data_IF_763408155403
#
_entry.id   IF_763408155403
#
_cell.length_a   1.000
_cell.length_b   1.000
_cell.length_c   1.000
_cell.angle_alpha   90.00
_cell.angle_beta   90.00
_cell.angle_gamma   90.00
#
_symmetry.space_group_name_H-M   'P 1'
#
loop_
_entity.id
_entity.type
_entity.pdbx_description
1 polymer ?
#
# COMPACT_ATOMS: atom_id res chain seq x y z
N UNK A 1 30.49 13.42 -18.68
CA UNK A 1 30.36 12.83 -17.55
C UNK A 1 28.92 12.34 -17.39
N UNK A 2 28.45 11.17 -17.18
CA UNK A 2 27.28 10.37 -17.50
C UNK A 2 26.42 10.54 -16.51
N UNK A 3 25.47 10.94 -16.64
CA UNK A 3 24.45 10.51 -15.27
C UNK A 3 23.55 9.01 -15.09
N UNK A 4 23.03 8.57 -13.86
CA UNK A 4 22.57 7.16 -14.22
C UNK A 4 21.21 7.69 -13.81
N UNK A 5 19.87 7.04 -14.67
CA UNK A 5 18.86 7.54 -14.79
C UNK A 5 18.13 5.88 -14.41
N UNK A 6 17.89 5.79 -13.15
CA UNK A 6 16.63 4.36 -12.77
C UNK A 6 15.37 4.61 -12.96
N UNK A 7 14.99 3.16 -14.18
CA UNK A 7 13.89 3.16 -14.45
C UNK A 7 12.80 2.18 -13.89
N UNK A 8 13.88 1.66 -12.53
CA UNK A 8 12.89 0.93 -11.73
C UNK A 8 13.04 1.49 -10.18
N UNK A 9 12.60 1.06 -9.39
CA UNK A 9 12.43 1.44 -7.85
C UNK A 9 11.71 0.43 -7.45
N UNK A 10 11.90 -0.07 -6.25
CA UNK A 10 11.94 -0.69 -5.02
C UNK A 10 11.25 -0.30 -3.92
N UNK A 11 10.26 -0.38 -3.21
CA UNK A 11 9.80 1.18 -1.74
C UNK A 11 9.24 -0.48 -1.36
N UNK A 12 9.77 -0.23 0.10
CA UNK A 12 9.30 -1.30 1.36
C UNK A 12 8.42 0.06 2.32
N UNK A 13 7.68 -0.19 2.95
CA UNK A 13 6.72 0.88 3.96
C UNK A 13 6.17 -0.18 5.11
N UNK A 14 6.50 0.14 6.29
CA UNK A 14 5.52 -0.30 7.97
C UNK A 14 4.25 1.16 7.57
N UNK A 15 3.41 0.36 8.26
CA UNK A 15 2.37 1.52 8.43
C UNK A 15 1.70 1.25 9.89
N UNK A 16 1.65 1.91 10.77
CA UNK A 16 0.88 1.76 12.12
C UNK A 16 0.11 2.33 12.24
N UNK A 17 -1.12 2.42 13.11
CA UNK A 17 -2.33 3.09 13.07
C UNK A 17 -2.84 2.64 15.05
N UNK A 18 -2.69 3.49 15.56
CA UNK A 18 -3.03 3.66 16.65
C UNK A 18 -4.11 4.28 17.44
N UNK A 19 -5.04 4.08 18.94
CA UNK A 19 -6.22 5.13 19.08
C UNK A 19 -6.66 4.44 20.04
N UNK A 20 -7.94 5.39 21.01
CA UNK A 20 -8.40 4.96 22.00
C UNK A 20 -9.36 3.47 21.53
N UNK A 21 -9.68 3.25 22.54
CA UNK A 21 -10.74 1.97 23.24
C UNK A 21 -12.15 2.61 22.54
N UNK A 22 -12.89 2.55 21.63
CA UNK A 22 -14.44 2.82 21.91
C UNK A 22 -15.01 1.53 21.48
N UNK A 23 -16.22 1.40 22.50
CA UNK A 23 -16.81 0.32 21.76
C UNK A 23 -18.05 0.55 21.31
N UNK A 24 -18.30 1.64 21.05
CA UNK A 24 -19.54 2.35 21.01
C UNK A 24 -19.75 2.70 19.07
N UNK A 25 -18.04 2.79 18.82
CA UNK A 25 -17.75 2.86 17.37
C UNK A 25 -17.54 1.67 16.77
N UNK A 26 -16.51 0.67 17.43
CA UNK A 26 -15.44 0.02 17.19
C UNK A 26 -15.70 -1.71 17.12
N UNK A 27 -17.42 -2.25 18.54
CA UNK A 27 -18.15 -3.06 18.23
C UNK A 27 -18.14 -4.13 16.92
N UNK A 28 -18.10 -5.22 16.79
CA UNK A 28 -18.27 -6.09 15.94
C UNK A 28 -17.44 -5.95 14.44
N UNK A 29 -16.20 -5.28 14.55
CA UNK A 29 -15.45 -4.76 13.68
C UNK A 29 -13.98 -4.77 13.89
N UNK A 30 -13.59 -5.11 15.36
CA UNK A 30 -12.48 -5.04 16.12
C UNK A 30 -12.30 -5.82 17.44
N UNK A 31 -10.70 -7.02 17.25
CA UNK A 31 -11.01 -7.52 18.45
C UNK A 31 -10.82 -6.82 20.19
N UNK A 32 -10.52 -5.61 19.33
CA UNK A 32 -10.05 -4.87 20.74
C UNK A 32 -11.06 -3.52 21.29
N UNK A 33 -12.01 -3.51 20.22
CA UNK A 33 -12.73 -2.02 20.32
C UNK A 33 -11.57 -1.10 19.90
N UNK A 34 -10.50 -1.25 19.03
CA UNK A 34 -9.77 -0.03 18.76
C UNK A 34 -9.45 0.02 17.47
N UNK A 35 -9.24 0.98 16.77
CA UNK A 35 -8.63 1.22 15.69
C UNK A 35 -7.29 0.40 14.86
N UNK A 36 -6.45 -0.11 16.21
CA UNK A 36 -5.08 -0.63 16.11
C UNK A 36 -4.77 -1.29 14.92
N UNK A 37 -3.85 -1.08 13.70
CA UNK A 37 -3.58 -1.90 12.84
C UNK A 37 -2.34 -1.46 12.46
N UNK A 38 -2.23 -2.60 11.94
CA UNK A 38 -0.51 -2.52 11.18
C UNK A 38 -0.31 -3.65 10.17
N UNK A 39 0.52 -2.85 9.19
CA UNK A 39 0.52 -3.34 7.99
C UNK A 39 2.02 -3.11 7.46
N UNK A 40 2.78 -4.32 6.46
CA UNK A 40 3.45 -4.16 5.44
C UNK A 40 3.54 -4.12 4.50
N UNK A 41 3.93 -3.39 3.50
CA UNK A 41 3.78 -3.30 2.00
C UNK A 41 5.26 -3.25 1.18
N UNK A 42 5.17 -3.60 -0.31
CA UNK A 42 6.24 -3.99 -1.19
C UNK A 42 5.80 -3.47 -2.19
N UNK A 43 6.23 -2.32 -2.79
CA UNK A 43 5.54 -1.92 -4.08
C UNK A 43 7.27 -2.03 -4.75
N UNK A 44 6.70 -2.14 -6.54
CA UNK A 44 8.19 -1.84 -7.37
C UNK A 44 7.40 -1.43 -8.28
N UNK A 45 8.05 -0.20 -8.91
CA UNK A 45 7.89 0.93 -10.04
C UNK A 45 8.64 0.79 -11.26
N UNK A 46 7.92 0.89 -12.69
CA UNK A 46 8.74 0.96 -13.41
C UNK A 46 8.28 1.95 -14.37
N UNK A 47 9.33 3.23 -14.94
CA UNK A 47 9.75 4.23 -15.52
C UNK A 47 10.31 4.23 -16.87
N UNK A 48 9.88 4.00 -17.83
CA UNK A 48 10.39 3.84 -19.28
C UNK A 48 10.54 5.32 -19.49
N UNK A 49 10.59 6.02 -19.28
CA UNK A 49 10.63 7.61 -20.02
C UNK A 49 11.83 8.39 -18.75
N UNK A 50 12.49 7.79 -18.57
CA UNK A 50 13.48 8.96 -17.30
C UNK A 50 14.35 9.53 -18.11
N UNK A 51 14.46 9.15 -19.53
CA UNK A 51 15.74 9.83 -20.52
C UNK A 51 15.29 10.58 -21.55
N UNK A 52 13.52 10.88 -21.25
CA UNK A 52 12.69 11.86 -22.66
C UNK A 52 11.54 11.34 -22.71
N UNK A 53 10.81 11.73 -22.88
CA UNK A 53 9.25 11.07 -23.32
C UNK A 53 9.37 10.38 -24.75
N UNK A 54 8.17 9.54 -24.56
CA UNK A 54 8.10 8.58 -26.08
C UNK A 54 7.94 9.57 -27.29
N UNK A 55 8.15 9.21 -28.64
CA UNK A 55 8.46 9.71 -29.87
C UNK A 55 7.25 10.63 -30.10
N UNK A 56 5.73 10.30 -29.56
CA UNK A 56 4.76 11.06 -30.01
C UNK A 56 4.12 12.61 -28.74
N UNK A 57 5.04 12.22 -27.91
CA UNK A 57 5.24 13.14 -26.65
C UNK A 57 6.32 13.44 -26.03
N UNK A 58 7.58 14.32 -26.44
CA UNK A 58 9.07 13.93 -25.99
C UNK A 58 8.92 14.81 -23.94
N UNK A 59 7.78 15.48 -24.06
CA UNK A 59 8.00 15.81 -22.46
C UNK A 59 7.03 14.85 -21.77
N UNK A 60 5.89 13.79 -22.36
CA UNK A 60 5.42 13.00 -21.39
C UNK A 60 6.39 12.19 -20.63
N UNK A 61 5.84 11.98 -19.45
CA UNK A 61 6.46 10.33 -18.67
C UNK A 61 5.28 9.62 -18.04
N UNK A 62 5.43 8.36 -17.83
CA UNK A 62 4.95 7.23 -16.99
C UNK A 62 5.64 6.67 -16.20
N UNK A 63 4.85 6.10 -15.09
CA UNK A 63 5.16 5.44 -13.96
C UNK A 63 4.40 4.33 -13.68
N UNK A 64 4.25 3.24 -13.90
CA UNK A 64 3.57 1.91 -14.11
C UNK A 64 3.85 1.46 -12.62
N UNK A 65 3.30 1.18 -11.13
CA UNK A 65 3.83 0.67 -10.20
C UNK A 65 2.86 -0.50 -9.92
N UNK A 66 2.66 -1.57 -9.22
CA UNK A 66 2.07 -2.54 -8.00
C UNK A 66 3.07 -2.64 -6.52
N UNK A 67 1.90 -2.41 -5.73
CA UNK A 67 2.02 -2.33 -4.79
C UNK A 67 1.17 -3.65 -3.80
N UNK A 68 1.51 -4.30 -3.05
CA UNK A 68 1.00 -5.56 -2.27
C UNK A 68 1.34 -4.96 -0.68
N UNK A 69 0.15 -5.01 -0.05
CA UNK A 69 0.23 -4.12 1.57
C UNK A 69 -0.38 -5.66 2.19
N UNK A 70 0.66 -6.36 3.00
CA UNK A 70 -0.16 -7.01 3.95
C UNK A 70 -0.74 -6.85 5.29
N UNK A 71 -1.90 -7.07 6.27
CA UNK A 71 -2.25 -6.52 7.28
C UNK A 71 -1.95 -7.48 8.27
N UNK A 72 -0.75 -7.67 9.32
CA UNK A 72 0.11 -7.73 10.38
C UNK A 72 -1.45 -8.16 11.55
N UNK A 73 -1.76 -6.94 11.35
CA UNK A 73 -3.19 -6.91 12.31
C UNK A 73 -4.38 -6.00 11.75
N UNK A 74 -5.39 -6.04 12.31
CA UNK A 74 -6.51 -5.11 11.88
C UNK A 74 -7.53 -4.95 13.25
N UNK A 75 -7.62 -3.86 13.56
CA UNK A 75 -8.34 -3.81 14.76
C UNK A 75 -8.38 -4.20 16.37
N UNK A 76 -6.82 -4.20 16.05
CA UNK A 76 -5.92 -5.10 17.45
C UNK A 76 -5.79 -6.27 17.59
N UNK A 77 -6.27 -7.02 16.20
CA UNK A 77 -6.20 -8.56 16.03
C UNK A 77 -5.78 -9.22 14.80
N UNK A 78 -5.44 -10.44 15.68
CA UNK A 78 -4.77 -11.13 14.01
C UNK A 78 -5.56 -11.58 13.24
N UNK A 79 -6.34 -13.04 13.77
CA UNK A 79 -6.96 -14.00 13.75
C UNK A 79 -8.74 -13.68 14.24
N UNK A 80 -9.56 -13.62 13.38
CA UNK A 80 -11.14 -13.63 13.73
C UNK A 80 -11.21 -12.26 14.41
N UNK A 81 -10.71 -11.10 13.69
CA UNK A 81 -10.71 -9.70 14.29
C UNK A 81 -11.89 -9.03 14.65
N UNK A 82 -12.91 -9.55 14.24
CA UNK A 82 -14.15 -8.77 14.04
C UNK A 82 -15.37 -10.05 14.84
N UNK A 83 -15.01 -11.08 15.08
CA UNK A 83 -16.15 -12.10 15.86
C UNK A 83 -16.78 -12.75 14.75
N UNK A 84 -16.55 -12.74 13.14
CA UNK A 84 -17.37 -13.43 12.12
C UNK A 84 -15.83 -14.20 11.63
N UNK A 85 -14.88 -14.46 11.73
CA UNK A 85 -14.30 -15.73 11.57
C UNK A 85 -13.03 -14.79 10.32
N UNK A 86 -12.83 -13.82 10.33
CA UNK A 86 -12.17 -12.91 9.45
C UNK A 86 -10.69 -12.44 9.99
N UNK A 87 -9.76 -12.98 9.59
CA UNK A 87 -8.16 -12.44 9.71
C UNK A 87 -7.68 -11.48 9.22
N UNK A 88 -6.82 -10.86 9.85
CA UNK A 88 -6.43 -9.21 9.22
C UNK A 88 -5.64 -9.27 7.84
N UNK A 89 -5.00 -11.07 7.26
CA UNK A 89 -4.36 -11.39 6.52
C UNK A 89 -5.74 -11.09 5.34
N UNK A 90 -7.00 -11.69 5.38
CA UNK A 90 -8.20 -11.44 4.63
C UNK A 90 -8.12 -10.19 3.93
N UNK A 91 -7.82 -8.97 4.84
CA UNK A 91 -7.88 -7.91 4.44
C UNK A 91 -6.72 -7.27 3.32
N UNK A 92 -6.19 -7.71 2.74
CA UNK A 92 -4.54 -8.46 1.83
C UNK A 92 -4.88 -7.18 0.87
N UNK A 93 -4.42 -6.87 0.17
CA UNK A 93 -4.69 -6.05 -1.21
C UNK A 93 -3.24 -5.81 -2.32
N UNK A 94 -3.72 -6.36 -3.36
CA UNK A 94 -2.54 -5.47 -4.49
C UNK A 94 -3.21 -4.43 -5.02
N UNK A 95 -2.20 -3.31 -5.23
CA UNK A 95 -2.97 -2.06 -5.94
C UNK A 95 -1.81 -1.54 -7.25
N UNK A 96 -2.61 -1.93 -8.25
CA UNK A 96 -2.03 -1.69 -9.48
C UNK A 96 -2.47 -0.10 -9.95
N UNK A 97 -1.34 0.35 -10.43
CA UNK A 97 -1.44 1.67 -11.16
C UNK A 97 -0.99 2.73 -12.01
N UNK A 98 -1.04 3.51 -12.37
CA UNK A 98 -0.19 4.28 -13.85
C UNK A 98 -0.63 5.65 -13.30
N UNK A 99 0.78 6.10 -13.86
CA UNK A 99 0.48 7.84 -13.15
C UNK A 99 1.05 8.04 -14.69
N UNK A 100 0.73 9.14 -15.21
CA UNK A 100 0.93 10.03 -16.53
C UNK A 100 1.09 11.02 -15.98
N UNK A 101 2.45 11.88 -16.42
CA UNK A 101 2.86 13.17 -16.37
C UNK A 101 2.83 13.88 -17.30
N UNK A 102 2.23 14.77 -17.79
CA UNK A 102 2.87 15.89 -18.59
C UNK A 102 3.01 17.49 -18.75
#
# INVERSE_FOLDING_TARGET
MTYYKPTWAVIGAFSNVSGSKDAGLYSGSSATNSPNSQSVSLEVNYSPWMDGGPKFDPMGNMKIGAKYTHFLSLGGGTTNFDGAGHNASDNDYLFLYTVFAF
#
